data_IF_887733089084
#
_entry.id   IF_887733089084
#
_cell.length_a   1.000
_cell.length_b   1.000
_cell.length_c   1.000
_cell.angle_alpha   90.00
_cell.angle_beta   90.00
_cell.angle_gamma   90.00
#
_symmetry.space_group_name_H-M   'P 1'
#
loop_
_entity.id
_entity.type
_entity.pdbx_description
1 polymer ?
#
# COMPACT_ATOMS: atom_id res chain seq x y z
N UNK A 1 10.74 19.79 -59.40
CA UNK A 1 9.52 19.73 -57.87
C UNK A 1 9.33 18.79 -57.22
N UNK A 2 9.15 17.42 -57.48
CA UNK A 2 8.84 16.43 -56.90
C UNK A 2 9.55 16.18 -55.61
N UNK A 3 11.01 16.29 -55.92
CA UNK A 3 12.04 15.24 -54.86
C UNK A 3 12.27 16.18 -53.67
N UNK A 4 11.86 17.76 -54.04
CA UNK A 4 12.05 18.26 -52.84
C UNK A 4 10.41 18.22 -51.71
N UNK A 5 9.83 17.99 -52.52
CA UNK A 5 8.50 17.30 -51.40
C UNK A 5 8.46 16.02 -51.02
N UNK A 6 9.22 15.05 -51.52
CA UNK A 6 9.52 13.48 -51.06
C UNK A 6 10.13 13.75 -50.09
N UNK A 7 11.20 14.69 -49.70
CA UNK A 7 12.18 14.87 -49.45
C UNK A 7 11.95 15.37 -47.79
N UNK A 8 11.08 16.54 -47.38
CA UNK A 8 10.70 17.15 -46.62
C UNK A 8 9.74 16.27 -46.38
N UNK A 9 8.85 15.38 -47.04
CA UNK A 9 7.58 14.50 -46.14
C UNK A 9 8.28 13.61 -45.32
N UNK A 10 9.66 12.84 -45.70
CA UNK A 10 10.28 11.92 -45.12
C UNK A 10 10.99 12.39 -44.11
N UNK A 11 11.28 14.15 -43.92
CA UNK A 11 11.58 14.39 -42.53
C UNK A 11 10.85 14.64 -41.64
N UNK A 12 9.56 15.12 -42.12
CA UNK A 12 8.31 15.40 -41.03
C UNK A 12 8.21 13.76 -40.36
N UNK A 13 7.84 12.83 -41.36
CA UNK A 13 7.67 11.54 -40.87
C UNK A 13 8.72 11.01 -39.59
N UNK A 14 9.75 11.13 -40.06
CA UNK A 14 11.14 11.01 -39.08
C UNK A 14 10.94 11.39 -37.99
N UNK A 15 10.89 13.04 -38.08
CA UNK A 15 10.30 13.94 -37.01
C UNK A 15 9.39 13.24 -36.05
N UNK A 16 8.27 13.21 -36.84
CA UNK A 16 7.39 12.76 -35.51
C UNK A 16 7.25 11.22 -35.08
N UNK A 17 8.16 10.16 -35.93
CA UNK A 17 8.68 9.12 -35.36
C UNK A 17 9.45 9.30 -33.97
N UNK A 18 10.79 10.42 -34.53
CA UNK A 18 11.65 10.28 -32.94
C UNK A 18 10.51 11.25 -31.96
N UNK A 19 9.48 11.92 -32.20
CA UNK A 19 8.75 12.49 -31.28
C UNK A 19 8.01 11.63 -30.47
N UNK A 20 7.63 10.54 -31.44
CA UNK A 20 7.22 9.74 -30.79
C UNK A 20 7.91 8.56 -29.79
N UNK A 21 8.95 8.43 -30.00
CA UNK A 21 9.94 7.38 -29.22
C UNK A 21 10.59 8.33 -28.04
N UNK A 22 10.47 10.23 -27.63
CA UNK A 22 10.44 10.54 -26.96
C UNK A 22 9.37 10.60 -25.29
N UNK A 23 8.07 9.68 -25.89
CA UNK A 23 7.59 9.21 -24.34
C UNK A 23 8.73 7.76 -23.85
N UNK A 24 9.80 8.06 -23.82
CA UNK A 24 10.57 7.43 -22.74
C UNK A 24 9.94 7.41 -21.37
N UNK A 25 8.84 6.19 -21.43
CA UNK A 25 8.30 5.68 -20.35
C UNK A 25 9.80 6.79 -19.09
N UNK A 26 9.19 7.50 -18.25
CA UNK A 26 10.06 7.80 -17.35
C UNK A 26 10.04 6.43 -16.16
N UNK A 27 11.11 5.91 -16.14
CA UNK A 27 10.49 4.17 -15.27
C UNK A 27 11.17 5.42 -14.05
N UNK A 28 9.66 5.48 -13.49
CA UNK A 28 9.89 6.14 -11.94
C UNK A 28 9.57 4.96 -11.39
N UNK A 29 10.97 4.93 -11.05
CA UNK A 29 11.78 3.85 -9.86
C UNK A 29 11.51 4.40 -8.59
N UNK A 30 10.38 5.13 -8.70
CA UNK A 30 9.59 5.34 -7.13
C UNK A 30 9.00 3.86 -6.16
N UNK A 31 9.87 3.60 -5.32
CA UNK A 31 9.39 2.67 -4.40
C UNK A 31 9.02 3.39 -3.23
N UNK A 32 7.96 2.47 -2.60
CA UNK A 32 6.95 3.16 -1.31
C UNK A 32 7.30 2.15 -0.18
N UNK A 33 7.66 2.75 0.90
CA UNK A 33 8.32 2.16 2.23
C UNK A 33 6.72 2.65 3.31
N UNK A 34 5.92 1.69 3.41
CA UNK A 34 5.16 1.82 4.86
C UNK A 34 5.22 1.23 5.40
N UNK A 35 4.82 1.99 6.91
CA UNK A 35 5.46 0.64 8.00
C UNK A 35 4.00 1.79 9.14
N UNK A 36 3.89 0.85 9.40
CA UNK A 36 2.78 1.27 10.61
C UNK A 36 3.20 0.38 12.08
N UNK A 37 3.03 1.64 12.90
CA UNK A 37 3.54 1.11 14.50
C UNK A 37 2.01 1.94 15.36
N UNK A 38 1.42 0.41 15.75
CA UNK A 38 -0.05 0.72 15.81
C UNK A 38 -0.20 1.58 17.05
N UNK A 39 -0.81 1.97 17.70
CA UNK A 39 -0.92 3.09 19.07
C UNK A 39 -0.09 3.60 19.13
N UNK A 40 0.63 4.39 17.57
CA UNK A 40 1.87 5.55 18.27
C UNK A 40 1.35 6.92 17.79
N UNK A 41 0.75 7.55 19.15
CA UNK A 41 0.08 8.63 18.97
C UNK A 41 1.13 9.44 18.64
N UNK A 42 0.49 10.85 18.34
CA UNK A 42 1.20 11.81 17.13
C UNK A 42 1.92 12.33 18.28
N UNK A 43 2.01 12.69 19.62
CA UNK A 43 2.36 13.69 20.55
C UNK A 43 3.84 12.60 21.58
N UNK A 44 3.81 10.82 20.96
CA UNK A 44 4.55 10.41 21.71
C UNK A 44 6.51 10.83 21.23
N UNK A 45 6.35 11.44 19.99
CA UNK A 45 7.98 11.70 19.32
C UNK A 45 8.29 13.22 20.20
N UNK A 46 6.94 13.70 21.35
CA UNK A 46 7.72 14.87 22.04
C UNK A 46 8.11 14.04 23.46
N UNK A 47 7.20 12.86 23.82
CA UNK A 47 7.68 12.50 25.03
C UNK A 47 8.57 11.86 25.23
N UNK A 48 9.42 11.07 24.35
CA UNK A 48 10.54 10.17 24.44
C UNK A 48 11.56 10.68 23.21
N UNK A 49 12.79 10.09 23.71
CA UNK A 49 13.81 10.47 22.43
C UNK A 49 13.93 9.60 21.51
N UNK A 50 13.06 9.20 20.79
CA UNK A 50 13.13 8.49 19.59
C UNK A 50 14.30 8.79 18.40
N UNK A 51 15.69 8.51 19.10
CA UNK A 51 16.70 9.39 17.97
C UNK A 51 16.43 8.82 16.68
N UNK A 52 16.10 7.89 16.02
CA UNK A 52 15.35 6.98 14.48
C UNK A 52 14.80 8.17 13.77
N UNK A 53 13.46 8.25 14.54
CA UNK A 53 12.31 8.56 14.26
C UNK A 53 12.34 10.06 14.09
N UNK A 54 12.74 10.82 15.34
CA UNK A 54 13.52 11.77 15.01
C UNK A 54 14.25 12.66 13.89
N UNK A 55 15.23 11.75 13.68
CA UNK A 55 15.91 12.31 12.29
C UNK A 55 15.29 11.97 11.35
N UNK A 56 14.18 10.62 11.00
CA UNK A 56 12.97 10.89 10.15
C UNK A 56 12.11 12.40 9.74
N UNK A 57 11.82 12.83 11.21
CA UNK A 57 10.96 13.70 11.22
C UNK A 57 11.83 14.73 11.08
N UNK A 58 13.31 15.39 10.86
CA UNK A 58 13.97 16.31 10.67
C UNK A 58 14.29 16.49 9.08
N UNK A 59 14.61 15.53 8.44
CA UNK A 59 15.01 15.13 7.21
C UNK A 59 14.02 15.10 6.40
N UNK A 60 12.89 14.56 6.61
CA UNK A 60 11.08 14.45 6.08
C UNK A 60 10.50 15.53 6.09
N UNK A 61 9.34 15.12 6.16
CA UNK A 61 7.63 15.59 6.45
C UNK A 61 6.78 15.38 7.76
N UNK A 62 6.34 16.05 8.63
CA UNK A 62 5.50 15.64 9.20
C UNK A 62 4.07 16.36 9.26
N UNK A 63 3.10 15.99 9.77
CA UNK A 63 2.10 16.49 10.13
C UNK A 63 1.89 17.29 11.29
N UNK A 64 1.41 18.50 11.36
CA UNK A 64 1.73 19.21 13.02
C UNK A 64 0.58 18.75 14.27
N UNK A 65 -0.61 18.05 13.80
CA UNK A 65 -1.49 17.61 14.66
C UNK A 65 -1.38 16.24 14.42
N UNK A 66 -0.59 15.59 13.42
CA UNK A 66 -0.59 13.86 13.47
C UNK A 66 -1.88 13.73 12.41
N UNK A 67 -1.78 12.48 12.20
CA UNK A 67 -3.15 11.86 11.14
C UNK A 67 -4.41 11.58 11.87
N UNK A 68 -5.45 12.01 11.61
CA UNK A 68 -6.71 11.84 12.30
C UNK A 68 -7.05 10.40 11.93
N UNK A 69 -7.37 9.49 12.85
CA UNK A 69 -7.92 8.34 12.27
C UNK A 69 -9.26 8.51 12.41
N UNK A 70 -10.13 7.83 11.58
CA UNK A 70 -11.39 7.34 10.97
C UNK A 70 -12.32 6.49 12.51
N UNK A 71 -13.89 7.57 12.64
CA UNK A 71 -14.30 6.57 14.23
C UNK A 71 -14.98 4.65 13.48
N UNK A 72 -14.89 3.59 14.16
CA UNK A 72 -14.30 3.88 15.59
C UNK A 72 -12.37 3.84 15.57
N UNK A 73 -11.92 4.59 16.19
CA UNK A 73 -10.56 4.42 16.50
C UNK A 73 -9.46 3.11 16.57
N UNK A 74 -9.84 1.96 16.09
CA UNK A 74 -9.49 0.47 16.04
C UNK A 74 -8.51 0.23 14.97
N UNK A 75 -7.57 -0.50 15.12
CA UNK A 75 -6.57 -1.10 14.48
C UNK A 75 -7.45 -1.73 13.18
N UNK A 76 -7.89 -2.83 12.82
CA UNK A 76 -8.50 -3.26 11.71
C UNK A 76 -9.52 -2.28 10.83
N UNK A 77 -9.91 -1.40 11.54
CA UNK A 77 -10.80 -0.61 10.76
C UNK A 77 -10.15 0.73 10.27
N UNK A 78 -9.06 0.82 10.92
CA UNK A 78 -8.10 2.30 10.26
C UNK A 78 -7.51 1.70 9.41
N UNK A 79 -6.55 0.85 9.63
CA UNK A 79 -5.88 0.24 8.78
C UNK A 79 -6.01 -0.29 7.30
N UNK A 80 -7.91 -0.81 7.45
CA UNK A 80 -8.29 -0.96 5.78
C UNK A 80 -8.56 0.21 5.46
N UNK A 81 -9.17 1.40 5.69
CA UNK A 81 -8.91 2.89 6.09
C UNK A 81 -8.12 3.37 5.44
N UNK A 82 -7.06 3.02 5.65
CA UNK A 82 -5.64 3.47 5.44
C UNK A 82 -5.50 2.95 4.10
N UNK A 83 -5.11 1.55 3.66
CA UNK A 83 -4.98 0.83 2.56
C UNK A 83 -5.99 1.42 1.37
N UNK A 84 -7.03 1.75 1.97
CA UNK A 84 -8.32 1.85 0.47
C UNK A 84 -9.21 3.28 0.18
N UNK A 85 -8.74 3.82 1.23
CA UNK A 85 -9.24 5.00 1.51
C UNK A 85 -10.39 5.57 1.64
N UNK A 86 -11.18 4.32 1.81
CA UNK A 86 -12.59 4.47 2.25
C UNK A 86 -12.99 4.37 3.79
N UNK A 87 -14.44 4.46 4.61
CA UNK A 87 -14.06 4.80 5.58
C UNK A 87 -15.10 3.06 6.06
N UNK A 88 -15.33 2.99 7.03
CA UNK A 88 -15.81 1.87 7.99
C UNK A 88 -17.07 1.39 7.01
N UNK A 89 -18.35 2.28 6.99
CA UNK A 89 -19.36 1.97 6.80
C UNK A 89 -19.41 1.49 5.12
N UNK A 90 -18.17 2.01 3.80
CA UNK A 90 -18.00 0.92 2.77
C UNK A 90 -17.35 -0.12 2.82
N UNK A 91 -15.97 0.01 3.11
CA UNK A 91 -15.39 -1.12 3.12
C UNK A 91 -15.37 -2.34 4.55
N UNK A 92 -16.46 -2.55 5.51
CA UNK A 92 -17.46 -3.03 5.77
C UNK A 92 -16.26 -3.50 7.22
N UNK A 93 -15.65 -3.29 7.32
CA UNK A 93 -14.65 -3.40 8.78
C UNK A 93 -14.91 -2.10 9.81
N UNK A 94 -15.75 -2.72 10.14
CA UNK A 94 -16.27 -2.15 12.22
C UNK A 94 -15.88 -1.97 13.22
N UNK A 95 -14.80 -3.11 13.59
CA UNK A 95 -14.22 -3.68 14.66
C UNK A 95 -13.23 -4.86 14.22
N UNK A 96 -12.53 -4.67 15.34
CA UNK A 96 -11.69 -5.89 15.60
C UNK A 96 -12.00 -6.66 15.73
N UNK A 97 -13.07 -7.13 16.17
CA UNK A 97 -14.09 -8.86 16.54
C UNK A 97 -14.93 -8.26 16.45
N UNK A 98 -15.62 -9.30 14.82
CA UNK A 98 -17.60 -9.16 15.50
C UNK A 98 -18.02 -9.85 14.43
N UNK A 99 -19.71 -10.26 14.79
CA UNK A 99 -20.11 -11.73 14.10
C UNK A 99 -20.73 -10.95 13.00
N UNK A 100 -20.49 -11.18 11.54
CA UNK A 100 -21.05 -10.77 10.46
C UNK A 100 -22.32 -12.05 9.95
N UNK A 101 -23.32 -11.22 10.02
CA UNK A 101 -24.56 -12.11 9.97
C UNK A 101 -25.33 -12.85 8.41
N UNK A 102 -24.25 -12.03 7.28
CA UNK A 102 -24.89 -12.19 5.89
C UNK A 102 -23.56 -13.21 5.65
N UNK A 103 -22.24 -13.53 6.22
CA UNK A 103 -20.74 -14.48 5.92
C UNK A 103 -21.96 -15.76 7.24
N UNK A 104 -22.25 -15.44 8.59
CA UNK A 104 -22.20 -16.51 8.67
C UNK A 104 -21.20 -16.72 9.95
N UNK A 105 -20.35 -15.42 10.40
CA UNK A 105 -19.14 -15.83 10.94
C UNK A 105 -18.65 -14.87 11.70
N UNK A 106 -17.51 -15.23 12.95
CA UNK A 106 -17.00 -14.65 13.49
C UNK A 106 -15.64 -14.14 13.01
N UNK A 107 -15.83 -12.42 12.74
CA UNK A 107 -14.53 -12.00 12.06
C UNK A 107 -13.24 -11.64 12.71
N UNK A 108 -12.08 -11.69 12.87
CA UNK A 108 -11.18 -11.19 13.45
C UNK A 108 -9.72 -11.14 12.53
N UNK A 109 -8.64 -10.58 13.14
CA UNK A 109 -7.51 -10.44 12.48
C UNK A 109 -6.89 -11.38 11.43
N UNK A 110 -6.76 -12.64 12.06
CA UNK A 110 -6.55 -13.70 11.36
C UNK A 110 -7.87 -14.61 10.12
N UNK A 111 -9.02 -14.37 10.35
CA UNK A 111 -10.40 -14.51 9.92
C UNK A 111 -9.77 -14.86 8.22
N UNK A 112 -9.98 -15.62 7.34
CA UNK A 112 -9.98 -16.10 5.68
C UNK A 112 -11.30 -15.02 5.24
N UNK A 113 -11.00 -15.27 4.32
CA UNK A 113 -12.62 -15.46 2.91
C UNK A 113 -13.22 -14.34 3.95
N UNK A 114 -12.71 -13.10 3.77
CA UNK A 114 -14.20 -12.18 3.99
C UNK A 114 -14.53 -11.78 3.11
N UNK A 115 -15.25 -12.29 2.14
CA UNK A 115 -15.83 -12.30 0.61
C UNK A 115 -16.86 -11.29 0.29
N UNK A 116 -16.98 -10.88 1.31
CA UNK A 116 -17.82 -8.90 0.98
C UNK A 116 -17.33 -8.04 0.23
N UNK A 117 -15.90 -7.95 -0.12
CA UNK A 117 -14.98 -6.93 -0.41
C UNK A 117 -15.06 -6.88 -1.95
N UNK A 118 -15.10 -7.72 -2.48
CA UNK A 118 -15.63 -8.25 -4.25
C UNK A 118 -17.03 -7.68 -4.41
N UNK A 119 -18.00 -7.38 -3.29
CA UNK A 119 -19.33 -7.03 -3.40
C UNK A 119 -19.19 -5.34 -3.31
N UNK A 120 -18.18 -4.89 -2.54
CA UNK A 120 -18.38 -3.14 -2.25
C UNK A 120 -17.21 -3.13 -2.75
N UNK A 121 -16.49 -3.53 -4.28
CA UNK A 121 -15.30 -2.57 -4.99
C UNK A 121 -14.18 -2.39 -4.25
N UNK A 122 -14.29 -3.03 -3.28
CA UNK A 122 -13.16 -2.57 -2.03
C UNK A 122 -11.59 -2.83 -2.67
N UNK A 123 -10.81 -1.89 -2.98
CA UNK A 123 -9.77 -1.93 -3.64
C UNK A 123 -8.50 -1.11 -2.66
N UNK A 124 -7.58 -2.17 -1.82
CA UNK A 124 -6.48 -1.32 -1.28
C UNK A 124 -5.27 -1.44 -1.89
N UNK A 125 -4.02 -0.72 -1.30
CA UNK A 125 -3.03 -0.12 -2.36
C UNK A 125 -2.40 -0.91 -2.91
N UNK A 126 -2.57 -2.53 -2.71
CA UNK A 126 -1.75 -3.42 -2.56
C UNK A 126 -2.10 -3.97 -4.11
N UNK A 127 -3.48 -4.05 -4.15
CA UNK A 127 -4.09 -4.10 -5.47
C UNK A 127 -3.91 -3.54 -6.36
N UNK A 128 -4.57 -2.37 -6.00
CA UNK A 128 -3.77 -1.05 -7.02
C UNK A 128 -2.47 -1.47 -8.07
N UNK A 129 -1.56 -1.82 -7.58
CA UNK A 129 -0.10 -2.06 -7.80
C UNK A 129 -0.20 -3.26 -8.46
N UNK A 130 -0.83 -4.29 -7.87
CA UNK A 130 -1.04 -5.38 -9.04
C UNK A 130 -1.58 -5.46 -10.21
N UNK A 131 -2.59 -4.64 -10.08
CA UNK A 131 -3.46 -4.10 -11.40
C UNK A 131 -2.94 -3.23 -12.39
N UNK A 132 -1.67 -2.65 -12.00
CA UNK A 132 -0.45 -1.55 -12.52
C UNK A 132 0.62 -2.25 -12.93
N UNK A 133 0.58 -3.58 -12.62
CA UNK A 133 1.97 -4.41 -12.93
C UNK A 133 2.74 -4.18 -11.85
N UNK A 134 2.79 -3.49 -10.75
CA UNK A 134 3.65 -3.09 -10.23
C UNK A 134 3.69 -4.61 -9.10
N UNK A 135 5.24 -4.85 -8.23
CA UNK A 135 5.05 -5.61 -7.81
C UNK A 135 4.79 -5.39 -6.22
N UNK A 136 4.21 -5.98 -5.20
CA UNK A 136 3.59 -5.50 -4.00
C UNK A 136 4.10 -7.02 -2.78
N UNK A 137 4.71 -6.05 -1.40
CA UNK A 137 4.64 -7.08 -0.47
C UNK A 137 4.13 -6.45 0.71
N UNK A 138 3.42 -7.21 1.29
CA UNK A 138 2.10 -6.88 2.58
C UNK A 138 2.69 -7.67 3.99
N UNK A 139 3.30 -6.67 4.52
CA UNK A 139 3.75 -7.86 5.61
C UNK A 139 3.08 -7.09 6.92
N UNK A 140 2.16 -8.42 7.73
CA UNK A 140 1.66 -8.60 8.72
C UNK A 140 -0.06 -7.25 8.90
N UNK A 141 -0.09 -6.68 7.57
CA UNK A 141 -1.34 -5.58 7.57
C UNK A 141 -2.60 -6.07 7.64
N UNK A 142 -3.68 -5.59 8.59
CA UNK A 142 -4.91 -6.09 8.50
C UNK A 142 -5.47 -6.44 7.35
N UNK A 143 -6.02 -7.50 7.37
CA UNK A 143 -6.34 -8.29 5.86
C UNK A 143 -5.98 -8.58 4.88
N UNK A 144 -4.34 -8.44 4.37
CA UNK A 144 -3.99 -8.90 3.50
C UNK A 144 -3.62 -10.09 2.59
N UNK A 145 -4.16 -10.80 3.84
CA UNK A 145 -3.99 -12.23 3.24
C UNK A 145 -5.07 -12.83 2.65
N UNK A 146 -6.01 -11.68 2.72
CA UNK A 146 -7.73 -12.06 2.11
C UNK A 146 -7.44 -11.86 0.42
N UNK A 147 -8.20 -12.78 -0.50
CA UNK A 147 -8.13 -12.45 -1.71
C UNK A 147 -9.11 -10.72 -2.04
N UNK A 148 -9.29 -10.20 -2.42
CA UNK A 148 -10.11 -8.89 -3.15
C UNK A 148 -10.05 -9.10 -4.60
N UNK A 149 -11.32 -9.34 -5.34
CA UNK A 149 -11.36 -9.31 -6.68
C UNK A 149 -10.92 -10.84 -7.26
N UNK A 150 -10.36 -11.66 -7.08
CA UNK A 150 -10.07 -12.95 -7.60
C UNK A 150 -7.99 -12.58 -7.29
N UNK A 151 -7.68 -11.02 -6.66
CA UNK A 151 -6.38 -10.83 -7.07
C UNK A 151 -5.45 -11.05 -5.08
N UNK A 152 -4.52 -11.00 -5.49
CA UNK A 152 -3.77 -10.58 -4.08
C UNK A 152 -2.07 -10.03 -4.53
N UNK A 153 -1.44 -9.42 -3.61
CA UNK A 153 0.04 -8.81 -3.18
C UNK A 153 0.34 -9.86 -4.23
N UNK A 154 2.07 -9.58 -4.47
CA UNK A 154 2.58 -10.43 -5.05
C UNK A 154 3.65 -11.04 -3.82
N UNK A 155 3.46 -10.73 -2.44
CA UNK A 155 4.02 -10.91 -1.54
C UNK A 155 2.88 -10.81 -0.25
N UNK A 156 2.79 -11.90 0.65
CA UNK A 156 2.24 -11.30 2.23
C UNK A 156 2.37 -12.70 2.93
N UNK A 157 2.27 -11.63 4.11
CA UNK A 157 2.22 -12.53 5.18
C UNK A 157 0.43 -12.94 5.81
N UNK A 158 0.22 -14.60 5.94
CA UNK A 158 -0.77 -15.32 5.82
C UNK A 158 -1.70 -15.17 7.51
N UNK A 159 -0.86 -15.15 8.08
CA UNK A 159 -1.46 -14.86 9.43
C UNK A 159 -0.40 -13.79 10.54
N UNK A 160 -1.20 -13.08 10.93
CA UNK A 160 -0.51 -11.87 12.15
C UNK A 160 -0.35 -13.29 13.60
N UNK A 161 0.68 -12.80 13.84
CA UNK A 161 1.99 -13.15 15.49
C UNK A 161 2.04 -12.22 15.73
N UNK A 162 1.63 -12.04 17.32
CA UNK A 162 2.78 -11.32 18.26
C UNK A 162 4.11 -12.16 18.63
N UNK A 163 3.99 -13.61 18.40
CA UNK A 163 5.49 -14.14 18.47
C UNK A 163 6.36 -13.80 18.08
N UNK A 164 6.40 -13.04 16.83
CA UNK A 164 7.06 -12.78 15.77
C UNK A 164 7.87 -11.87 16.07
N UNK A 165 9.58 -11.54 16.63
CA UNK A 165 9.71 -10.51 16.77
C UNK A 165 9.75 -9.07 15.96
N UNK A 166 9.95 -7.87 16.28
CA UNK A 166 9.53 -6.62 15.65
C UNK A 166 11.27 -6.66 14.54
N UNK A 167 12.41 -7.04 15.05
CA UNK A 167 13.67 -7.07 14.54
C UNK A 167 13.26 -7.71 13.15
N UNK A 168 12.73 -9.20 13.46
CA UNK A 168 12.85 -10.23 12.21
C UNK A 168 11.82 -9.12 10.88
N UNK A 169 10.25 -8.94 11.68
CA UNK A 169 9.31 -8.31 11.01
C UNK A 169 9.99 -6.95 9.94
N UNK A 170 11.16 -6.43 10.32
CA UNK A 170 11.53 -5.07 9.88
C UNK A 170 13.13 -5.97 8.48
N UNK A 171 13.87 -6.99 9.15
CA UNK A 171 14.57 -7.71 8.34
C UNK A 171 14.02 -8.02 6.88
N UNK A 172 12.56 -8.71 7.19
CA UNK A 172 11.39 -9.05 6.00
C UNK A 172 11.22 -7.93 5.37
N UNK A 173 11.02 -7.00 5.34
CA UNK A 173 10.44 -5.51 5.33
C UNK A 173 11.61 -4.99 4.34
N UNK A 174 12.75 -4.91 4.82
CA UNK A 174 14.02 -4.41 4.07
C UNK A 174 14.75 -5.37 2.96
N UNK A 175 14.34 -6.78 3.04
CA UNK A 175 14.75 -7.78 2.32
C UNK A 175 13.77 -7.74 0.93
N UNK A 176 12.57 -7.42 1.41
CA UNK A 176 11.95 -7.61 -0.13
C UNK A 176 12.24 -5.56 -0.45
N UNK A 177 12.19 -4.71 0.43
CA UNK A 177 12.66 -3.42 0.06
C UNK A 177 13.94 -3.21 -0.85
N UNK A 178 14.80 -4.00 -0.52
CA UNK A 178 15.99 -3.76 -1.43
C UNK A 178 15.42 -4.57 -2.77
N UNK A 179 14.81 -5.20 -2.83
CA UNK A 179 15.20 -5.90 -3.85
C UNK A 179 13.77 -5.19 -4.88
N UNK A 180 14.51 -4.22 -6.25
CA UNK A 180 13.83 -3.71 -6.88
C UNK A 180 13.02 -3.68 -7.71
N UNK A 181 12.09 -5.03 -7.96
CA UNK A 181 10.90 -5.71 -8.52
C UNK A 181 10.41 -5.50 -7.31
N UNK A 182 10.44 -5.31 -6.48
CA UNK A 182 9.13 -4.70 -5.37
C UNK A 182 9.03 -2.88 -5.57
N UNK A 183 7.90 -2.84 -5.64
CA UNK A 183 7.69 -1.08 -5.83
C UNK A 183 7.22 -0.44 -4.42
N UNK A 184 6.16 -1.84 -4.11
CA UNK A 184 5.03 -1.54 -2.31
C UNK A 184 5.66 -2.37 -1.78
N UNK A 185 6.22 -2.05 -0.64
CA UNK A 185 6.38 -2.82 0.96
C UNK A 185 5.49 -2.31 1.93
N UNK A 186 4.93 -2.79 2.81
CA UNK A 186 4.13 -2.38 3.64
C UNK A 186 4.07 -3.60 4.49
N UNK A 187 4.62 -2.52 6.06
CA UNK A 187 4.98 -3.08 7.04
C UNK A 187 3.58 -3.25 8.23
N UNK A 188 3.09 -3.97 9.59
CA UNK A 188 2.74 -3.53 10.08
C UNK A 188 3.00 -4.14 11.41
N UNK A 189 3.65 -3.48 12.79
CA UNK A 189 3.60 -3.90 13.70
C UNK A 189 2.64 -3.19 14.97
N UNK A 190 2.27 -4.26 16.03
CA UNK A 190 1.37 -3.95 17.01
C UNK A 190 2.12 -3.77 18.28
#
# INVERSE_FOLDING_TARGET
MTQRCILLSIIIHWILFMCHIEIISSTDNSRLLIISLDGFRHDYLKKHVLRTLNQIQNEGIKTKHGMEPTFVTMTMPNHVSIATGMYQEDHGIIHNRFNDTKLKKFITFNTKDIGQWTDYNVEPIWITATKQNKKSAVLYWPTSHNEFNGIRPSYYTSKYSDSVPLREKIDDAITFFRNSSFQLVMLYHL
#
